data_IF_437589534892
#
_entry.id   IF_437589534892
#
_cell.length_a   1.000
_cell.length_b   1.000
_cell.length_c   1.000
_cell.angle_alpha   90.00
_cell.angle_beta   90.00
_cell.angle_gamma   90.00
#
_symmetry.space_group_name_H-M   'P 1'
#
loop_
_entity.id
_entity.type
_entity.pdbx_description
1 polymer ?
#
# COMPACT_ATOMS: atom_id res chain seq x y z
N UNK A 1 -6.40 0.04 -5.96
CA UNK A 1 -6.59 -1.60 -5.69
C UNK A 1 -7.67 -1.72 -4.40
N UNK A 2 -8.58 -1.26 -4.73
CA UNK A 2 -9.79 -1.18 -3.58
C UNK A 2 -10.29 -2.54 -2.70
N UNK A 3 -9.09 -2.84 -1.67
CA UNK A 3 -9.42 -4.42 -1.43
C UNK A 3 -10.26 -4.06 -0.34
N UNK A 4 -10.74 -3.52 0.53
CA UNK A 4 -11.78 -3.22 1.06
C UNK A 4 -13.56 -3.14 0.61
N UNK A 5 -13.44 -3.00 -0.58
CA UNK A 5 -14.62 -2.91 -1.37
C UNK A 5 -15.04 -4.02 -2.56
N UNK A 6 -14.06 -4.95 -2.55
CA UNK A 6 -14.47 -6.40 -3.17
C UNK A 6 -14.14 -7.77 -2.52
N UNK A 7 -15.40 -8.51 -2.06
CA UNK A 7 -15.53 -9.21 -1.62
C UNK A 7 -14.83 -11.01 -2.50
N UNK A 8 -13.86 -11.11 -3.54
CA UNK A 8 -13.07 -11.45 -3.81
C UNK A 8 -11.86 -11.73 -3.64
N UNK A 9 -11.35 -10.12 -3.59
CA UNK A 9 -10.15 -9.52 -2.76
C UNK A 9 -9.78 -9.85 -1.17
N UNK A 10 -10.98 -9.30 -0.83
CA UNK A 10 -10.91 -9.50 0.78
C UNK A 10 -10.67 -10.90 0.89
N UNK A 11 -11.72 -11.86 0.10
CA UNK A 11 -11.05 -13.34 -0.04
C UNK A 11 -9.98 -14.09 0.07
N UNK A 12 -9.30 -13.21 -0.73
CA UNK A 12 -7.27 -13.67 -1.48
C UNK A 12 -6.77 -12.85 -0.44
N UNK A 13 -7.41 -11.81 0.33
CA UNK A 13 -6.36 -11.19 1.40
C UNK A 13 -6.35 -12.20 2.76
N UNK A 14 -7.71 -12.43 2.69
CA UNK A 14 -7.47 -13.41 4.35
C UNK A 14 -7.01 -14.71 4.20
N UNK A 15 -7.20 -15.58 2.94
CA UNK A 15 -6.40 -16.96 2.40
C UNK A 15 -4.54 -16.33 2.07
N UNK A 16 -4.40 -14.91 2.66
CA UNK A 16 -3.11 -14.58 2.59
C UNK A 16 -2.18 -14.56 0.85
N UNK A 17 -3.04 -15.42 -0.27
CA UNK A 17 -2.65 -15.17 -0.99
C UNK A 17 -2.65 -13.75 -1.99
N UNK A 18 -3.38 -12.88 -1.68
CA UNK A 18 -3.02 -11.46 -2.28
C UNK A 18 -2.29 -10.68 -0.99
N UNK A 19 -0.94 -10.67 -0.90
CA UNK A 19 -0.35 -9.81 0.31
C UNK A 19 -0.01 -8.43 -0.39
N UNK A 20 0.17 -7.67 0.60
CA UNK A 20 0.58 -5.64 0.01
C UNK A 20 2.10 -6.08 -1.07
N UNK A 21 2.76 -6.84 -0.79
CA UNK A 21 3.74 -6.53 -1.98
C UNK A 21 3.26 -7.04 -3.31
N UNK A 22 2.11 -7.89 -3.30
CA UNK A 22 1.32 -8.37 -4.57
C UNK A 22 0.63 -7.23 -4.88
N UNK A 23 0.11 -6.44 -4.30
CA UNK A 23 -1.08 -5.67 -4.68
C UNK A 23 0.03 -4.43 -5.35
N UNK A 24 1.07 -3.77 -4.68
CA UNK A 24 2.21 -3.39 -5.21
C UNK A 24 2.56 -3.63 -6.54
N UNK A 25 2.60 -4.68 -6.66
CA UNK A 25 3.04 -5.52 -7.99
C UNK A 25 2.10 -5.31 -8.90
N UNK A 26 1.02 -5.25 -9.00
CA UNK A 26 -0.29 -5.34 -9.61
C UNK A 26 -0.02 -3.82 -10.28
N UNK A 27 0.07 -2.83 -8.93
CA UNK A 27 0.16 -1.18 -9.71
C UNK A 27 1.43 -0.76 -10.26
N UNK A 28 2.29 -1.87 -10.58
CA UNK A 28 3.62 -1.97 -11.65
C UNK A 28 2.53 -2.05 -12.95
N UNK A 29 1.41 -2.19 -12.82
CA UNK A 29 0.35 -2.44 -14.49
C UNK A 29 -0.65 -1.39 -13.98
N UNK A 30 -1.89 -1.80 -13.41
CA UNK A 30 -2.78 -1.00 -13.49
C UNK A 30 -2.38 0.00 -12.68
N UNK A 31 -3.09 1.84 -12.93
CA UNK A 31 -3.49 2.91 -12.91
C UNK A 31 -3.90 3.66 -11.48
N UNK A 32 -4.50 2.89 -10.56
CA UNK A 32 -4.70 3.19 -9.36
C UNK A 32 -4.40 3.28 -7.68
N UNK A 33 -3.10 2.61 -7.39
CA UNK A 33 -2.42 2.47 -6.97
C UNK A 33 -2.78 1.55 -5.62
N UNK A 34 -2.34 1.73 -4.79
CA UNK A 34 -2.53 0.85 -3.10
C UNK A 34 -4.18 1.80 -2.72
N UNK A 35 -5.15 1.19 -2.22
CA UNK A 35 -6.39 1.86 -1.95
C UNK A 35 -7.39 1.07 -1.17
N UNK A 36 -7.63 1.97 -0.05
CA UNK A 36 -8.37 1.11 1.11
C UNK A 36 -7.79 0.19 1.41
N UNK A 37 -6.52 0.04 1.97
CA UNK A 37 -5.90 -0.90 2.54
C UNK A 37 -6.05 -1.15 4.21
N UNK A 38 -6.17 -1.71 5.04
CA UNK A 38 -6.43 -1.91 6.19
C UNK A 38 -4.89 -2.40 6.81
N UNK A 39 -4.27 -1.42 7.77
CA UNK A 39 -2.64 -2.28 8.21
C UNK A 39 -2.91 -1.87 9.84
N UNK A 40 -1.93 -2.82 10.25
CA UNK A 40 -2.14 -2.71 12.14
C UNK A 40 -1.85 -1.32 12.61
N UNK A 41 -3.28 -0.85 13.36
CA UNK A 41 -2.89 0.45 13.62
C UNK A 41 -1.60 0.76 14.85
N UNK A 42 -1.14 0.23 15.11
CA UNK A 42 0.71 0.53 15.44
C UNK A 42 1.71 0.33 14.74
N UNK A 43 1.32 0.65 13.21
CA UNK A 43 2.50 0.77 12.13
C UNK A 43 3.08 2.07 12.42
N UNK A 44 4.29 1.99 12.22
CA UNK A 44 4.87 3.21 12.55
C UNK A 44 5.08 4.19 11.00
N UNK A 45 5.11 5.42 11.19
CA UNK A 45 4.79 6.41 10.41
C UNK A 45 5.88 6.60 8.98
N UNK A 46 7.03 5.81 9.55
CA UNK A 46 8.13 5.51 8.68
C UNK A 46 8.02 4.07 7.85
N UNK A 47 7.19 3.75 8.69
CA UNK A 47 6.80 2.28 7.68
C UNK A 47 5.50 2.77 6.33
N UNK A 48 4.35 3.50 6.88
CA UNK A 48 3.60 4.20 6.24
C UNK A 48 4.17 5.14 4.91
N UNK A 49 4.95 6.10 5.85
CA UNK A 49 6.13 6.87 4.25
C UNK A 49 6.48 5.95 3.73
N UNK A 50 7.57 4.82 3.58
CA UNK A 50 7.93 3.70 3.09
C UNK A 50 6.90 3.46 2.06
N UNK A 51 5.94 2.86 2.30
CA UNK A 51 4.75 2.54 1.09
C UNK A 51 4.17 3.41 0.11
N UNK A 52 4.47 4.91 0.77
CA UNK A 52 4.11 6.22 0.07
C UNK A 52 5.22 6.18 -1.22
N UNK A 53 6.50 6.13 -0.68
CA UNK A 53 7.80 5.96 -1.64
C UNK A 53 8.08 5.28 -2.64
N UNK A 54 7.38 3.84 -2.10
CA UNK A 54 7.54 2.87 -3.21
C UNK A 54 6.38 2.79 -4.11
N UNK A 55 4.78 3.39 -4.03
CA UNK A 55 4.40 3.91 -4.97
C UNK A 55 4.10 4.66 -5.63
N UNK A 56 4.86 6.02 -5.28
CA UNK A 56 5.50 6.87 -5.77
C UNK A 56 6.69 7.08 -6.89
N UNK A 57 7.62 6.05 -6.44
CA UNK A 57 8.73 5.61 -7.48
C UNK A 57 8.03 4.77 -8.47
N UNK A 58 7.01 3.18 -8.49
CA UNK A 58 6.35 3.31 -9.31
C UNK A 58 5.74 3.96 -10.00
N UNK A 59 5.09 5.08 -9.66
CA UNK A 59 4.30 6.35 -10.54
C UNK A 59 5.45 6.92 -11.16
N UNK A 60 5.99 7.65 -10.63
CA UNK A 60 7.28 7.92 -11.48
C UNK A 60 8.16 7.29 -12.15
N UNK A 61 8.68 6.31 -12.05
CA UNK A 61 9.02 5.43 -13.15
C UNK A 61 8.55 4.89 -14.22
N UNK A 62 7.07 4.57 -14.80
CA UNK A 62 6.11 4.07 -15.22
C UNK A 62 5.61 5.18 -15.63
N UNK A 63 5.85 6.59 -15.56
CA UNK A 63 4.76 7.35 -16.12
C UNK A 63 3.31 7.62 -15.68
N UNK A 64 3.01 6.64 -14.53
CA UNK A 64 1.68 6.66 -13.91
C UNK A 64 1.20 7.31 -12.80
N UNK A 65 0.14 7.73 -12.73
CA UNK A 65 -0.69 8.12 -11.46
C UNK A 65 -0.61 7.28 -10.88
N UNK A 66 -0.31 7.36 -10.21
CA UNK A 66 -0.49 5.95 -8.24
C UNK A 66 -1.37 6.56 -7.60
N UNK A 67 -1.79 6.36 -6.73
CA UNK A 67 -2.43 6.78 -4.88
C UNK A 67 -1.88 5.58 -4.07
N UNK A 68 -2.32 6.33 -2.69
CA UNK A 68 -2.35 5.49 -1.69
C UNK A 68 -3.15 5.86 -0.37
N UNK A 69 -4.35 4.79 -0.27
CA UNK A 69 -4.82 5.46 0.59
C UNK A 69 -4.77 3.72 1.77
N UNK A 70 -3.82 3.85 2.64
CA UNK A 70 -3.70 3.54 3.71
C UNK A 70 -4.18 3.55 5.45
N UNK A 71 -4.55 2.94 5.64
CA UNK A 71 -5.56 2.80 7.13
C UNK A 71 -4.81 2.28 8.34
N UNK A 72 -4.67 3.00 9.25
CA UNK A 72 -4.07 2.26 10.31
C UNK A 72 -4.92 2.08 11.27
N UNK A 73 -5.61 0.65 11.08
CA UNK A 73 -6.39 -0.12 12.27
C UNK A 73 -6.33 -0.04 13.48
N UNK A 74 -6.79 1.08 14.21
CA UNK A 74 -6.23 1.86 15.44
C UNK A 74 -7.33 0.59 16.44
N UNK A 75 -5.87 -0.31 17.62
CA UNK A 75 -6.98 -0.94 18.46
C UNK A 75 -6.57 -2.41 17.82
N UNK A 76 -6.70 -2.69 16.12
CA UNK A 76 -6.56 -3.75 15.48
C UNK A 76 -5.28 -4.46 15.22
N UNK A 77 -4.87 -5.85 15.02
CA UNK A 77 -3.96 -6.41 15.08
C UNK A 77 -4.14 -6.85 13.13
N UNK A 78 -3.18 -7.80 12.91
CA UNK A 78 -3.14 -8.23 11.40
C UNK A 78 -4.27 -9.50 11.81
N UNK A 79 -5.27 -9.46 10.46
CA UNK A 79 -6.46 -10.62 10.61
C UNK A 79 -7.68 -10.43 11.36
N UNK A 80 -7.64 -9.21 12.02
CA UNK A 80 -8.61 -8.45 12.56
C UNK A 80 -9.48 -7.69 11.29
N UNK A 81 -10.84 -8.30 11.38
CA UNK A 81 -11.29 -7.56 10.27
C UNK A 81 -11.69 -5.38 10.48
N UNK A 82 -10.92 -4.98 9.42
CA UNK A 82 -11.46 -3.16 9.59
C UNK A 82 -12.83 -3.20 8.78
N UNK A 83 -14.30 -3.30 9.21
CA UNK A 83 -15.53 -2.72 8.81
C UNK A 83 -15.76 -0.96 8.73
N UNK A 84 -16.01 0.12 7.50
CA UNK A 84 -16.32 1.04 7.74
C UNK A 84 -17.78 1.40 7.64
N UNK A 85 -18.40 0.27 7.58
CA UNK A 85 -20.05 0.65 7.47
C UNK A 85 -20.19 0.41 5.89
N UNK A 86 -21.16 0.22 5.54
CA UNK A 86 -22.32 0.64 4.11
C UNK A 86 -21.14 0.72 2.63
N UNK A 87 -21.08 2.03 2.67
CA UNK A 87 -20.48 2.10 0.88
C UNK A 87 -18.78 2.00 0.85
N UNK A 88 -18.27 2.14 2.08
CA UNK A 88 -16.66 1.81 1.71
C UNK A 88 -16.36 0.26 2.07
N UNK A 89 -17.31 -0.42 2.55
CA UNK A 89 -16.86 -1.99 2.87
C UNK A 89 -16.28 -2.40 4.14
N UNK A 90 -15.57 -3.30 3.94
CA UNK A 90 -14.51 -3.94 5.13
C UNK A 90 -13.60 -4.72 4.98
N UNK A 91 -12.82 -5.38 5.38
CA UNK A 91 -11.47 -5.90 4.68
C UNK A 91 -10.88 -6.75 5.93
N UNK A 92 -9.77 -7.50 5.96
CA UNK A 92 -8.81 -7.89 7.09
C UNK A 92 -7.92 -6.39 6.76
N UNK A 93 -7.24 -6.40 8.55
CA UNK A 93 -6.08 -5.88 8.96
C UNK A 93 -4.65 -6.41 7.94
N UNK A 94 -3.92 -6.47 6.91
CA UNK A 94 -2.67 -6.76 6.02
C UNK A 94 -1.56 -6.46 6.65
N UNK A 95 -0.56 -7.92 7.52
CA UNK A 95 0.09 -7.73 7.25
C UNK A 95 1.17 -6.62 6.78
N UNK A 96 2.19 -5.65 6.86
CA UNK A 96 3.08 -5.03 7.05
C UNK A 96 4.89 -5.37 7.25
N UNK A 97 5.42 -4.73 6.27
CA UNK A 97 7.08 -5.35 6.36
C UNK A 97 7.35 -4.67 8.18
N UNK A 98 8.10 -5.38 8.86
CA UNK A 98 8.68 -5.18 10.52
C UNK A 98 9.87 -4.49 10.43
N UNK A 99 10.54 -4.64 9.28
CA UNK A 99 12.23 -4.49 8.89
C UNK A 99 11.65 -2.94 8.84
N UNK A 100 12.51 -2.03 9.86
CA UNK A 100 12.82 -0.84 9.69
C UNK A 100 13.54 0.11 8.38
N UNK A 101 12.55 1.22 8.12
CA UNK A 101 13.12 2.27 6.78
C UNK A 101 13.37 3.39 6.90
N UNK A 102 13.38 3.78 8.00
CA UNK A 102 13.52 5.11 9.37
C UNK A 102 14.88 5.60 8.79
N UNK A 103 15.85 4.72 8.25
CA UNK A 103 17.28 5.54 7.81
C UNK A 103 16.93 6.18 6.21
N UNK A 104 15.59 5.24 5.28
CA UNK A 104 15.79 5.62 4.40
C UNK A 104 14.89 7.18 4.27
N UNK A 105 13.50 7.09 4.94
CA UNK A 105 12.92 7.64 5.20
C UNK A 105 13.57 9.01 5.75
N UNK A 106 14.29 9.23 6.70
CA UNK A 106 15.13 10.44 7.41
C UNK A 106 15.85 10.83 6.48
N UNK A 107 16.41 10.64 5.52
CA UNK A 107 17.31 11.28 4.76
C UNK A 107 16.93 12.29 4.14
N UNK A 108 15.36 12.55 3.64
CA UNK A 108 14.98 13.57 3.51
C UNK A 108 15.24 14.28 1.95
N UNK A 109 14.95 15.40 2.02
CA UNK A 109 15.28 15.90 0.41
C UNK A 109 14.30 15.41 -0.58
N UNK A 110 15.36 15.46 -2.03
CA UNK A 110 14.45 15.22 -3.34
C UNK A 110 15.20 14.09 -4.00
N UNK A 111 13.58 13.61 -4.22
CA UNK A 111 13.97 12.24 -5.15
C UNK A 111 13.92 12.66 -6.50
N UNK A 112 15.38 12.95 -7.64
CA UNK A 112 15.59 13.40 -8.90
C UNK A 112 14.93 12.51 -10.11
N UNK A 113 14.35 13.37 -11.36
CA UNK A 113 13.63 12.80 -12.30
C UNK A 113 13.92 11.55 -12.70
N UNK A 114 13.42 10.47 -13.43
CA UNK A 114 14.11 9.29 -14.05
C UNK A 114 14.89 9.84 -14.80
N UNK A 115 15.85 9.23 -15.63
CA UNK A 115 16.42 9.39 -17.28
C UNK A 115 15.19 8.66 -18.05
N UNK A 116 14.51 9.67 -18.62
CA UNK A 116 13.66 9.43 -20.13
C UNK A 116 14.41 9.12 -20.92
N UNK A 117 15.48 9.35 -21.28
CA UNK A 117 16.58 8.52 -22.63
C UNK A 117 17.05 6.99 -22.50
N UNK A 118 16.76 6.66 -21.33
CA UNK A 118 17.24 5.14 -21.25
C UNK A 118 16.46 4.41 -21.30
N UNK A 119 15.04 4.46 -21.71
CA UNK A 119 14.17 3.43 -21.39
C UNK A 119 13.77 2.37 -22.47
N UNK A 120 14.12 1.15 -22.68
CA UNK A 120 13.58 -0.08 -23.35
C UNK A 120 13.42 0.29 -24.43
#
# INVERSE_FOLDING_TARGET
>A
IPVSEDEGMIAAAESGVLTLDKLEAMTCVCSVGLDMIAVPGDTPAETISAIIADEAAIGMVNSKTTAVRVIPAIGKRVGDELDFGGLLGGGPVMPVSTVSPQKFIHRGGRIPAPIQSLKN
#
